data_IF_671933052372
#
_entry.id   IF_671933052372
#
_cell.length_a   1.000
_cell.length_b   1.000
_cell.length_c   1.000
_cell.angle_alpha   90.00
_cell.angle_beta   90.00
_cell.angle_gamma   90.00
#
_symmetry.space_group_name_H-M   'P 1'
#
loop_
_entity.id
_entity.type
_entity.pdbx_description
1 polymer ?
#
# COMPACT_ATOMS: atom_id res chain seq x y z
N UNK A 1 13.01 1.17 -12.84
CA UNK A 1 11.64 2.02 -13.16
C UNK A 1 11.37 3.10 -11.96
N UNK A 2 10.32 3.85 -12.46
CA UNK A 2 10.38 5.37 -11.27
C UNK A 2 9.44 4.85 -10.42
N UNK A 3 8.94 3.45 -9.79
CA UNK A 3 7.94 3.41 -8.48
C UNK A 3 6.97 3.06 -8.93
N UNK A 4 6.21 4.50 -9.77
CA UNK A 4 4.92 4.84 -10.07
C UNK A 4 3.81 3.75 -11.09
N UNK A 5 2.80 3.92 -10.45
CA UNK A 5 2.01 3.48 -11.38
C UNK A 5 0.75 4.58 -11.16
N UNK A 6 -0.26 4.56 -13.16
CA UNK A 6 -1.01 5.82 -13.18
C UNK A 6 -2.05 4.68 -13.66
N UNK A 7 -3.77 5.64 -13.19
CA UNK A 7 -4.45 4.76 -13.70
C UNK A 7 -4.98 3.40 -13.09
N UNK A 8 -6.41 3.37 -13.15
CA UNK A 8 -7.04 2.28 -12.65
C UNK A 8 -6.72 0.96 -13.52
N UNK A 9 -6.71 1.20 -14.76
CA UNK A 9 -6.36 -0.36 -15.56
C UNK A 9 -4.77 -0.70 -15.10
N UNK A 10 -3.71 0.10 -15.05
CA UNK A 10 -2.71 -0.27 -14.72
C UNK A 10 -2.57 -0.72 -12.93
N UNK A 11 -3.30 -0.15 -11.95
CA UNK A 11 -3.26 -0.95 -11.11
C UNK A 11 -3.92 -2.24 -10.65
N UNK A 12 -5.42 -2.11 -11.59
CA UNK A 12 -5.62 -3.95 -11.99
C UNK A 12 -4.89 -4.66 -12.26
N UNK A 13 -4.03 -4.43 -13.47
CA UNK A 13 -3.00 -5.78 -13.98
C UNK A 13 -2.39 -6.00 -12.82
N UNK A 14 -1.39 -4.70 -11.79
CA UNK A 14 -0.45 -4.92 -10.72
C UNK A 14 -1.56 -5.78 -9.84
N UNK A 15 -2.45 -5.35 -9.10
CA UNK A 15 -3.08 -6.46 -8.34
C UNK A 15 -3.56 -7.68 -8.48
N UNK A 16 -4.10 -8.26 -9.77
CA UNK A 16 -4.03 -9.35 -10.20
C UNK A 16 -2.92 -10.29 -9.99
N UNK A 17 -2.09 -9.93 -10.61
CA UNK A 17 -0.68 -10.47 -10.64
C UNK A 17 -0.67 -10.35 -9.42
N UNK A 18 -0.62 -9.53 -8.36
CA UNK A 18 -0.16 -9.63 -6.99
C UNK A 18 -0.84 -10.91 -6.19
N UNK A 19 -2.21 -10.79 -6.29
CA UNK A 19 -3.46 -11.74 -5.94
C UNK A 19 -2.72 -12.78 -6.00
N UNK A 20 -2.49 -13.42 -7.12
CA UNK A 20 -2.51 -14.15 -8.19
C UNK A 20 -1.24 -15.14 -7.37
N UNK A 21 -0.17 -14.66 -7.45
CA UNK A 21 0.97 -14.89 -6.90
C UNK A 21 1.03 -15.20 -5.47
N UNK A 22 0.26 -14.21 -4.43
CA UNK A 22 0.14 -14.66 -3.10
C UNK A 22 -1.72 -14.74 -2.36
N UNK A 23 -1.75 -16.26 -3.04
CA UNK A 23 -3.57 -16.66 -3.01
C UNK A 23 -3.72 -16.38 -0.96
N UNK A 24 -2.75 -16.29 -0.36
CA UNK A 24 -3.09 -16.33 1.13
C UNK A 24 -2.87 -14.66 1.78
N UNK A 25 -2.87 -14.00 0.74
CA UNK A 25 -2.44 -12.49 1.15
C UNK A 25 -3.34 -11.97 1.81
N UNK A 26 -2.28 -11.43 3.52
CA UNK A 26 -3.28 -11.18 4.64
C UNK A 26 -2.29 -9.93 5.03
N UNK A 27 -3.26 -8.81 4.94
CA UNK A 27 -2.88 -7.39 5.90
C UNK A 27 -3.07 -7.56 7.22
N UNK A 28 -2.19 -7.31 8.10
CA UNK A 28 -2.46 -6.92 9.77
C UNK A 28 -2.42 -5.41 9.87
N UNK A 29 -3.37 -4.77 9.91
CA UNK A 29 -3.97 -3.52 10.56
C UNK A 29 -2.60 -3.30 12.43
N UNK A 30 -1.94 -2.13 11.96
CA UNK A 30 -1.22 -2.00 12.88
C UNK A 30 -2.05 -0.84 14.01
N UNK A 31 -2.13 0.05 13.05
CA UNK A 31 -2.64 1.56 13.63
C UNK A 31 -2.93 2.41 12.03
N UNK A 32 -4.26 3.06 12.67
CA UNK A 32 -4.53 4.24 11.88
C UNK A 32 -3.91 5.71 12.22
N UNK A 33 -3.19 6.34 11.45
CA UNK A 33 -3.32 7.75 11.64
C UNK A 33 -4.29 8.89 10.40
N UNK A 34 -4.71 9.60 11.15
CA UNK A 34 -5.91 10.73 10.28
C UNK A 34 -5.35 12.25 10.52
N UNK A 35 -5.02 12.44 8.98
CA UNK A 35 -4.64 13.59 8.53
C UNK A 35 -5.67 14.46 8.18
N UNK A 36 -5.80 15.83 8.01
CA UNK A 36 -6.72 16.13 7.42
C UNK A 36 -7.17 16.05 5.89
N UNK A 37 -6.45 15.39 4.75
CA UNK A 37 -6.78 15.37 3.61
C UNK A 37 -5.91 13.80 2.96
N UNK A 38 -5.58 12.59 4.64
CA UNK A 38 -4.99 11.89 4.45
C UNK A 38 -5.29 11.00 5.36
N UNK A 39 -5.26 9.54 5.14
CA UNK A 39 -4.85 8.53 6.24
C UNK A 39 -3.52 7.61 5.99
N UNK A 40 -3.05 7.64 6.92
CA UNK A 40 -1.72 6.55 6.62
C UNK A 40 -2.50 5.22 7.34
N UNK A 41 -2.04 3.91 6.49
CA UNK A 41 -2.32 2.33 7.29
C UNK A 41 -0.82 2.10 7.47
N UNK A 42 -1.00 1.73 9.03
CA UNK A 42 0.26 1.34 9.23
C UNK A 42 0.29 0.25 9.38
N UNK A 43 0.72 -1.05 8.88
CA UNK A 43 0.35 -2.47 9.00
C UNK A 43 1.68 -3.36 8.61
N UNK A 44 1.63 -4.72 8.88
CA UNK A 44 2.19 -5.58 8.69
C UNK A 44 1.91 -6.48 6.95
N UNK A 45 2.89 -6.50 6.20
CA UNK A 45 2.01 -6.64 4.74
C UNK A 45 2.98 -8.25 4.75
N UNK A 46 3.33 -8.91 3.54
CA UNK A 46 3.51 -10.05 2.44
C UNK A 46 4.82 -10.43 3.59
N UNK A 47 5.34 -11.88 4.12
CA UNK A 47 6.09 -12.22 4.38
C UNK A 47 6.47 -10.93 5.75
N UNK A 48 6.06 -10.45 6.93
CA UNK A 48 5.91 -10.11 7.77
C UNK A 48 6.30 -8.59 7.45
N UNK A 49 6.70 -8.16 6.57
CA UNK A 49 7.08 -6.53 6.07
C UNK A 49 6.26 -5.28 6.97
N UNK A 50 7.01 -5.19 6.96
CA UNK A 50 6.24 -3.48 7.97
C UNK A 50 6.16 -2.65 7.14
N UNK A 51 4.79 -1.93 6.48
CA UNK A 51 4.45 -1.39 5.39
C UNK A 51 3.64 -0.32 6.60
N UNK A 52 3.70 1.36 5.61
CA UNK A 52 3.00 2.43 6.13
C UNK A 52 2.51 2.95 4.65
N UNK A 53 1.51 3.15 4.60
CA UNK A 53 0.68 3.66 3.03
C UNK A 53 0.03 4.74 3.72
N UNK A 54 0.52 5.93 2.53
CA UNK A 54 -0.31 7.24 2.88
C UNK A 54 -1.38 7.13 1.53
N UNK A 55 -2.83 7.25 1.63
CA UNK A 55 -3.72 7.74 0.98
C UNK A 55 -4.01 8.91 1.16
N UNK A 56 -3.85 9.47 -0.15
CA UNK A 56 -4.21 11.09 -0.08
C UNK A 56 -5.72 11.32 -0.68
N UNK A 57 -6.83 12.19 -0.48
CA UNK A 57 -8.11 12.17 -1.03
C UNK A 57 -7.93 13.55 -1.83
N UNK A 58 -8.53 13.44 -2.31
CA UNK A 58 -9.38 14.57 -3.91
C UNK A 58 -10.63 15.40 -2.97
N UNK A 59 -11.07 16.46 -3.64
CA UNK A 59 -11.86 17.01 -3.00
C UNK A 59 -13.66 16.48 -3.37
N UNK A 60 -13.51 15.39 -3.63
CA UNK A 60 -14.51 14.62 -3.76
C UNK A 60 -14.21 13.49 -2.73
N UNK A 61 -13.41 13.41 -1.54
CA UNK A 61 -12.71 12.57 -0.81
C UNK A 61 -12.76 11.03 -1.38
N UNK A 62 -12.57 10.57 -2.83
CA UNK A 62 -11.79 9.97 -3.25
C UNK A 62 -10.18 9.54 -2.90
N UNK A 63 -9.94 8.54 -2.77
CA UNK A 63 -8.34 8.14 -2.55
C UNK A 63 -7.41 8.39 -4.09
N UNK A 64 -6.86 9.58 -4.32
CA UNK A 64 -6.56 9.92 -5.80
C UNK A 64 -4.55 9.52 -5.96
N UNK A 65 -4.17 9.47 -5.11
CA UNK A 65 -3.05 9.03 -4.66
C UNK A 65 -2.24 8.22 -3.80
N UNK A 66 -1.92 7.30 -3.69
CA UNK A 66 -1.15 6.69 -2.40
C UNK A 66 0.08 6.12 -2.76
N UNK A 67 1.08 6.32 -1.37
CA UNK A 67 2.22 6.25 -1.17
C UNK A 67 2.75 5.01 -0.56
N UNK A 68 3.00 3.76 -1.10
CA UNK A 68 3.53 2.99 -0.20
C UNK A 68 5.19 2.99 0.09
N UNK A 69 5.29 2.45 1.20
CA UNK A 69 6.75 2.93 2.34
C UNK A 69 6.79 1.45 3.11
N UNK A 70 8.16 0.89 2.73
CA UNK A 70 8.11 -0.51 3.80
C UNK A 70 9.27 -0.04 4.25
N UNK A 71 9.03 -0.97 5.75
CA UNK A 71 10.55 -0.80 6.52
C UNK A 71 11.50 -0.99 5.84
N UNK A 72 13.00 -0.92 5.85
CA UNK A 72 14.11 -1.79 5.64
C UNK A 72 13.87 -2.72 6.64
N UNK A 73 13.43 -4.06 5.41
CA UNK A 73 13.55 -5.38 6.00
C UNK A 73 15.15 -5.80 6.59
N UNK A 74 14.43 -6.08 7.57
CA UNK A 74 15.89 -7.09 8.39
C UNK A 74 16.37 -8.21 7.11
N UNK A 75 17.50 -7.67 6.28
CA UNK A 75 17.87 -8.68 5.33
C UNK A 75 19.07 -9.09 6.36
N UNK A 76 18.87 -9.77 7.28
CA UNK A 76 19.50 -10.62 8.05
C UNK A 76 19.27 -11.89 7.45
N UNK A 77 20.66 -12.74 6.57
CA UNK A 77 21.37 -13.09 6.17
C UNK A 77 20.46 -14.63 6.91
#
# INVERSE_FOLDING_TARGET
SSGRLEGKSALRDYWERALAAYPDLRFELIETLVGADSVVLYYRSVNGMIAAEVMRFDTEGQVAEVWANYAPGDFRS
#
